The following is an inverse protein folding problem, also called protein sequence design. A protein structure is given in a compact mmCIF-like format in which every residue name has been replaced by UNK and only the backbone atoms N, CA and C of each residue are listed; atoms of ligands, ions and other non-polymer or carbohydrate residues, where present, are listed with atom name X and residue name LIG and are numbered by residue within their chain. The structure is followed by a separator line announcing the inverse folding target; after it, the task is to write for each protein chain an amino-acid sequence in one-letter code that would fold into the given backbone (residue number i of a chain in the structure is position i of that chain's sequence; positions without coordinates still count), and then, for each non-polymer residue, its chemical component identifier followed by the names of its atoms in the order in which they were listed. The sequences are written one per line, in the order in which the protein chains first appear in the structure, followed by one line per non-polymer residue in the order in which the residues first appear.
data_IF_909068165666
#
_entry.id   IF_909068165666
#
_cell.length_a   1.000
_cell.length_b   1.000
_cell.length_c   1.000
_cell.angle_alpha   90.00
_cell.angle_beta   90.00
_cell.angle_gamma   90.00
#
_symmetry.space_group_name_H-M   'P 1'
#
loop_
_entity.id
_entity.type
_entity.pdbx_description
1 polymer ?
#
# COMPACT_ATOMS: atom_id res chain seq x y z
N UNK A 1 -5.25 -5.18 -35.38
CA UNK A 1 -5.85 -5.86 -34.18
C UNK A 1 -5.77 -4.27 -32.87
N UNK A 2 -4.88 -3.81 -32.71
CA UNK A 2 -5.18 -2.54 -31.59
C UNK A 2 -6.04 -1.72 -31.98
N UNK A 3 -5.84 -1.38 -33.36
CA UNK A 3 -6.91 -0.71 -33.81
C UNK A 3 -8.22 -0.84 -33.27
N UNK A 4 -8.65 -2.13 -33.59
CA UNK A 4 -9.80 -2.96 -33.50
C UNK A 4 -10.53 -3.07 -31.85
N UNK A 5 -9.07 -2.82 -30.72
CA UNK A 5 -10.17 -2.96 -29.80
C UNK A 5 -9.69 -1.13 -28.87
N UNK A 6 -9.34 -0.59 -29.55
CA UNK A 6 -9.12 1.20 -29.38
C UNK A 6 -10.34 1.68 -29.79
N UNK A 7 -11.44 0.73 -31.20
CA UNK A 7 -12.63 1.33 -31.70
C UNK A 7 -13.48 0.74 -30.30
N UNK A 8 -13.68 -0.24 -29.77
CA UNK A 8 -14.58 -0.39 -28.58
C UNK A 8 -14.22 0.32 -27.46
N UNK A 9 -13.33 0.69 -27.38
CA UNK A 9 -13.06 1.81 -26.39
C UNK A 9 -13.76 3.20 -26.96
N UNK A 10 -14.22 3.71 -28.15
CA UNK A 10 -14.55 4.36 -28.56
C UNK A 10 -15.95 5.09 -28.96
N UNK A 11 -17.03 3.96 -28.04
CA UNK A 11 -17.78 3.81 -27.87
C UNK A 11 -18.51 4.59 -26.28
N UNK A 12 -16.83 4.12 -25.51
CA UNK A 12 -17.20 4.79 -24.32
C UNK A 12 -16.94 6.34 -24.03
N UNK A 13 -15.67 6.55 -24.50
CA UNK A 13 -14.51 7.56 -24.55
C UNK A 13 -13.96 7.73 -25.67
N UNK A 14 -12.63 9.20 -25.58
CA UNK A 14 -11.68 9.07 -26.54
C UNK A 14 -10.63 8.44 -25.82
N UNK A 15 -9.70 8.01 -26.83
CA UNK A 15 -8.72 7.20 -26.03
C UNK A 15 -7.57 7.24 -27.29
N UNK A 16 -6.19 7.68 -26.72
CA UNK A 16 -4.83 7.75 -27.31
C UNK A 16 -3.72 6.82 -26.72
N UNK A 17 -2.80 6.03 -27.74
CA UNK A 17 -2.34 4.98 -27.17
C UNK A 17 -0.56 6.29 -27.77
N UNK A 18 0.40 6.12 -27.00
CA UNK A 18 1.50 7.27 -27.23
C UNK A 18 2.51 5.78 -26.86
N UNK A 19 3.79 6.16 -27.73
CA UNK A 19 5.14 5.57 -27.25
C UNK A 19 6.23 6.56 -27.58
N UNK A 20 6.65 6.78 -26.15
CA UNK A 20 7.79 8.18 -26.81
C UNK A 20 8.88 7.94 -26.03
N UNK A 21 10.78 8.42 -26.82
CA UNK A 21 11.48 7.63 -26.78
C UNK A 21 12.52 9.27 -25.77
N UNK A 22 11.45 10.48 -26.04
CA UNK A 22 11.64 11.91 -25.25
C UNK A 22 10.79 12.65 -24.91
N UNK A 23 10.73 13.41 -23.80
CA UNK A 23 9.66 14.81 -23.81
C UNK A 23 10.14 15.78 -22.99
N UNK A 24 9.34 16.61 -22.99
CA UNK A 24 10.29 17.88 -21.79
C UNK A 24 9.54 18.59 -20.95
N UNK A 25 8.72 17.25 -20.36
CA UNK A 25 7.73 17.33 -19.21
C UNK A 25 8.98 16.52 -18.04
N UNK A 26 8.77 17.09 -17.33
CA UNK A 26 9.25 16.35 -15.81
C UNK A 26 8.85 14.66 -15.52
N UNK A 27 7.40 14.71 -15.74
CA UNK A 27 6.63 13.42 -14.95
C UNK A 27 6.18 12.58 -16.73
N UNK A 28 6.12 11.17 -17.00
CA UNK A 28 5.00 10.67 -17.76
C UNK A 28 3.40 11.11 -17.43
N UNK A 29 3.23 11.73 -16.13
CA UNK A 29 1.98 12.39 -16.01
C UNK A 29 1.54 13.09 -16.65
N UNK A 30 2.54 13.90 -16.54
CA UNK A 30 2.33 15.89 -17.51
C UNK A 30 2.44 15.24 -18.81
N UNK A 31 3.37 14.54 -19.29
CA UNK A 31 3.39 14.16 -20.45
C UNK A 31 1.90 13.46 -20.88
N UNK A 32 1.88 12.36 -20.32
CA UNK A 32 0.01 11.52 -20.34
C UNK A 32 -1.09 13.16 -21.03
N UNK A 33 -1.19 13.85 -19.62
CA UNK A 33 -2.28 14.73 -19.37
C UNK A 33 -2.10 16.00 -20.89
N UNK A 34 -1.37 16.49 -20.91
CA UNK A 34 -0.78 17.42 -21.76
C UNK A 34 -0.98 16.71 -23.51
N UNK A 35 -0.33 15.68 -23.74
CA UNK A 35 -0.76 15.26 -24.67
C UNK A 35 -1.77 14.49 -25.30
N UNK A 36 -2.83 14.48 -24.66
CA UNK A 36 -3.94 14.20 -24.41
C UNK A 36 -5.13 15.07 -24.73
N UNK A 37 -5.02 16.70 -23.84
CA UNK A 37 -5.26 17.51 -24.04
C UNK A 37 -5.36 18.51 -25.12
N UNK A 38 -3.88 17.76 -25.96
CA UNK A 38 -3.40 18.07 -27.02
C UNK A 38 -4.42 17.54 -28.47
N UNK A 39 -4.50 16.66 -28.46
CA UNK A 39 -5.44 16.14 -29.07
C UNK A 39 -6.80 16.14 -28.78
N UNK A 40 -7.79 16.67 -27.91
CA UNK A 40 -9.05 16.09 -27.67
C UNK A 40 -9.61 17.28 -26.97
N UNK A 41 -8.57 18.05 -26.56
CA UNK A 41 -9.23 19.83 -25.73
C UNK A 41 -9.51 19.24 -24.54
N UNK A 42 -8.66 20.31 -23.24
CA UNK A 42 -9.15 20.39 -21.95
C UNK A 42 -10.43 20.02 -21.85
N UNK A 43 -10.64 19.40 -20.45
CA UNK A 43 -11.84 18.70 -20.27
C UNK A 43 -12.23 17.49 -21.21
N UNK A 44 -11.68 16.71 -22.36
CA UNK A 44 -12.57 15.57 -22.69
C UNK A 44 -12.59 14.37 -21.93
N UNK A 45 -12.98 13.60 -22.00
CA UNK A 45 -13.29 12.43 -20.99
C UNK A 45 -12.82 11.64 -22.07
N UNK A 46 -11.87 10.85 -22.05
CA UNK A 46 -11.22 9.95 -22.15
C UNK A 46 -9.88 8.86 -21.19
N UNK A 47 -8.96 8.56 -22.10
CA UNK A 47 -7.74 7.51 -21.67
C UNK A 47 -6.79 7.29 -22.66
N UNK A 48 -5.83 7.67 -21.91
CA UNK A 48 -4.31 8.18 -22.58
C UNK A 48 -3.68 6.61 -21.92
N UNK A 49 -2.74 5.74 -22.70
CA UNK A 49 -1.73 5.32 -22.35
C UNK A 49 -0.77 5.35 -23.07
N UNK A 50 0.34 5.59 -22.01
CA UNK A 50 1.43 6.27 -22.59
C UNK A 50 2.77 4.86 -22.24
N UNK A 51 3.57 4.35 -23.04
CA UNK A 51 4.91 4.20 -23.10
C UNK A 51 5.88 4.64 -23.04
N UNK A 52 6.26 5.30 -21.80
CA UNK A 52 7.73 6.22 -21.69
C UNK A 52 9.10 5.51 -21.91
N UNK A 53 9.61 5.50 -22.45
CA UNK A 53 11.27 4.91 -22.93
C UNK A 53 12.16 6.09 -22.11
N UNK A 54 12.18 7.22 -21.86
CA UNK A 54 12.80 7.83 -21.88
C UNK A 54 12.80 8.04 -20.06
N UNK A 55 11.75 8.02 -19.67
CA UNK A 55 11.60 6.96 -18.03
C UNK A 55 11.89 6.31 -17.46
N UNK A 56 11.15 5.65 -18.90
CA UNK A 56 11.52 3.64 -18.47
C UNK A 56 9.89 3.89 -17.70
N UNK A 57 9.33 3.83 -18.29
CA UNK A 57 7.66 4.32 -17.36
C UNK A 57 6.71 3.78 -18.58
N UNK A 58 5.50 2.69 -18.11
CA UNK A 58 4.28 2.88 -18.73
C UNK A 58 3.38 3.77 -17.77
N UNK A 59 2.07 4.13 -18.49
CA UNK A 59 1.21 5.22 -17.35
C UNK A 59 0.21 5.13 -18.48
N UNK A 60 -1.22 5.13 -17.30
CA UNK A 60 -2.24 5.37 -17.78
C UNK A 60 -3.11 6.21 -17.42
N UNK A 61 -3.34 7.00 -18.04
CA UNK A 61 -4.34 8.14 -17.28
C UNK A 61 -5.54 8.15 -17.62
N UNK A 62 -6.75 8.91 -17.06
CA UNK A 62 -8.19 9.11 -17.67
C UNK A 62 -8.08 10.38 -16.92
N UNK A 63 -9.25 10.91 -17.81
CA UNK A 63 -9.94 12.54 -18.21
C UNK A 63 -10.95 12.55 -17.78
N UNK A 64 -11.73 13.61 -17.39
CA UNK A 64 -13.36 14.12 -17.32
C UNK A 64 -13.70 13.31 -16.80
N UNK A 65 -14.78 12.67 -17.29
CA UNK A 65 -15.84 11.72 -16.30
C UNK A 65 -15.54 9.95 -16.77
N UNK A 66 -14.72 9.74 -17.25
CA UNK A 66 -13.79 8.42 -17.25
C UNK A 66 -13.19 7.93 -16.06
N UNK A 67 -12.84 9.42 -15.24
CA UNK A 67 -11.93 9.08 -13.76
C UNK A 67 -13.14 8.34 -13.06
N UNK A 68 -14.21 8.35 -12.76
CA UNK A 68 -14.93 7.89 -12.10
C UNK A 68 -15.02 6.46 -12.45
N UNK A 69 -15.20 6.09 -13.39
CA UNK A 69 -14.95 4.68 -14.06
C UNK A 69 -13.67 4.03 -13.71
N UNK A 70 -12.83 4.76 -14.05
CA UNK A 70 -11.47 4.36 -13.86
C UNK A 70 -10.78 5.07 -13.00
N UNK A 71 -10.66 4.95 -11.55
CA UNK A 71 -10.16 5.62 -11.05
C UNK A 71 -8.56 5.14 -10.52
N UNK A 72 -8.11 6.35 -9.61
CA UNK A 72 -6.39 5.81 -10.26
C UNK A 72 -5.78 4.53 -9.58
N UNK A 73 -6.74 3.93 -8.73
CA UNK A 73 -6.11 1.96 -8.31
C UNK A 73 -6.96 1.81 -9.39
N UNK A 74 -7.50 1.71 -10.31
CA UNK A 74 -7.89 0.61 -11.33
C UNK A 74 -6.91 0.87 -12.37
N UNK A 75 -6.24 2.17 -12.68
CA UNK A 75 -5.55 2.44 -13.71
C UNK A 75 -3.98 1.91 -12.65
N UNK A 76 -3.57 2.04 -11.94
CA UNK A 76 -2.69 1.84 -11.47
C UNK A 76 -2.57 0.05 -11.33
N UNK A 77 -3.81 -0.64 -11.29
CA UNK A 77 -3.93 -2.01 -11.69
C UNK A 77 -3.50 -2.62 -12.50
N UNK A 78 -3.93 -2.49 -14.02
CA UNK A 78 -4.06 -2.36 -15.46
C UNK A 78 -2.59 -2.13 -15.57
N UNK A 79 -1.64 -0.65 -15.06
CA UNK A 79 -0.67 -1.03 -15.44
C UNK A 79 0.32 -2.20 -14.25
N UNK A 80 -0.25 -2.43 -13.11
CA UNK A 80 0.83 -3.30 -12.61
C UNK A 80 0.54 -4.93 -13.39
N UNK A 81 -0.67 -5.13 -14.26
CA UNK A 81 -0.89 -6.07 -14.72
C UNK A 81 -0.42 -6.32 -16.43
N UNK A 82 -0.02 -5.48 -16.99
CA UNK A 82 0.30 -5.03 -17.94
C UNK A 82 1.78 -4.85 -18.31
N UNK A 83 2.78 -3.89 -17.63
CA UNK A 83 4.31 -3.86 -17.14
C UNK A 83 5.13 -4.61 -17.40
N UNK A 84 4.92 -5.76 -17.34
CA UNK A 84 5.54 -7.22 -17.39
C UNK A 84 5.64 -7.17 -18.64
N UNK A 85 4.97 -7.06 -19.78
CA UNK A 85 5.43 -6.80 -21.17
C UNK A 85 6.37 -5.61 -21.45
N UNK A 86 5.96 -5.03 -20.58
CA UNK A 86 6.95 -3.77 -21.72
C UNK A 86 8.44 -4.15 -20.81
N UNK A 87 8.86 -5.15 -19.95
CA UNK A 87 9.89 -5.91 -19.30
C UNK A 87 10.89 -6.54 -20.70
N UNK A 88 12.12 -6.91 -20.27
CA UNK A 88 12.89 -7.37 -20.37
C UNK A 88 12.69 -8.77 -21.07
N UNK A 89 12.01 -9.50 -19.32
CA UNK A 89 11.27 -10.65 -19.57
C UNK A 89 10.60 -11.37 -20.39
N UNK A 90 9.94 -9.98 -21.26
CA UNK A 90 9.02 -10.47 -22.31
C UNK A 90 9.64 -9.72 -23.83
N UNK A 91 11.10 -9.65 -23.93
CA UNK A 91 11.70 -9.07 -24.97
C UNK A 91 10.78 -7.41 -25.42
N UNK A 92 10.83 -6.67 -24.25
CA UNK A 92 10.11 -5.56 -24.68
C UNK A 92 9.05 -5.61 -25.87
N UNK A 93 8.14 -6.33 -25.33
CA UNK A 93 6.51 -6.93 -26.29
C UNK A 93 5.88 -5.48 -25.98
N UNK A 94 5.65 -4.20 -26.50
CA UNK A 94 5.53 -3.29 -26.41
C UNK A 94 3.59 -3.45 -27.09
N UNK A 95 4.28 -4.12 -27.81
CA UNK A 95 2.53 -4.34 -29.20
C UNK A 95 1.50 -5.59 -27.23
N UNK A 96 2.02 -5.99 -26.89
CA UNK A 96 1.27 -6.75 -25.96
C UNK A 96 0.66 -6.17 -25.10
N UNK A 97 1.50 -4.81 -24.42
CA UNK A 97 1.52 -4.72 -23.33
C UNK A 97 0.26 -3.61 -23.48
N UNK A 98 0.18 -2.74 -25.12
CA UNK A 98 -0.75 -1.83 -25.40
C UNK A 98 -1.97 -2.58 -25.55
N UNK A 99 -1.99 -3.93 -26.35
CA UNK A 99 -3.24 -5.07 -26.45
C UNK A 99 -4.31 -5.41 -24.84
N UNK A 100 -2.94 -5.96 -24.12
CA UNK A 100 -3.84 -5.73 -22.81
C UNK A 100 -4.24 -4.96 -21.58
N UNK A 101 -3.69 -3.61 -21.84
CA UNK A 101 -3.70 -2.56 -21.32
C UNK A 101 -5.22 -1.91 -22.06
N UNK A 102 -5.76 -2.21 -23.18
CA UNK A 102 -6.86 -1.70 -23.65
C UNK A 102 -7.99 -2.75 -23.85
N UNK A 103 -8.00 -3.65 -23.30
CA UNK A 103 -8.20 -5.23 -23.02
C UNK A 103 -9.51 -4.80 -21.52
N UNK A 104 -8.29 -4.64 -20.95
CA UNK A 104 -8.63 -4.27 -19.51
C UNK A 104 -9.20 -3.29 -19.21
N UNK A 105 -8.73 -1.76 -20.16
CA UNK A 105 -9.28 -0.53 -20.27
C UNK A 105 -11.10 -1.08 -20.58
N UNK A 106 -11.67 -1.77 -21.65
CA UNK A 106 -12.96 -1.84 -22.01
C UNK A 106 -13.24 -2.59 -21.30
N UNK A 107 -12.85 -3.76 -20.31
CA UNK A 107 -13.56 -4.51 -19.66
C UNK A 107 -14.17 -3.65 -18.67
N UNK A 108 -13.35 -2.72 -17.76
CA UNK A 108 -13.34 -1.83 -16.70
C UNK A 108 -14.75 -0.86 -17.20
N UNK A 109 -14.64 -0.65 -18.75
CA UNK A 109 -15.64 0.50 -18.71
C UNK A 109 -16.70 0.16 -19.42
N UNK A 110 -16.91 -1.56 -19.59
CA UNK A 110 -18.31 -2.63 -19.81
C UNK A 110 -18.50 -2.65 -18.15
N UNK A 111 -18.27 -2.27 -16.98
CA UNK A 111 -18.76 -2.88 -16.00
C UNK A 111 -18.03 -3.99 -15.24
N UNK A 112 -17.01 -4.34 -16.41
CA UNK A 112 -16.19 -6.04 -15.58
C UNK A 112 -15.48 -5.80 -14.73
N UNK A 113 -14.63 -6.94 -14.38
CA UNK A 113 -13.77 -6.26 -13.04
C UNK A 113 -12.36 -6.82 -13.66
N UNK A 114 -11.53 -6.42 -13.42
CA UNK A 114 -9.90 -7.04 -13.79
C UNK A 114 -9.14 -7.44 -12.60
N UNK A 115 -8.33 -8.57 -12.87
CA UNK A 115 -7.61 -8.82 -11.43
C UNK A 115 -6.70 -8.42 -11.00
N UNK A 116 -6.28 -8.47 -9.44
CA UNK A 116 -5.58 -7.70 -8.75
C UNK A 116 -4.59 -8.19 -7.76
N UNK A 117 -3.55 -8.75 -9.12
CA UNK A 117 -3.00 -9.66 -7.80
C UNK A 117 -2.14 -9.07 -6.98
N UNK A 118 -2.16 -7.56 -6.38
CA UNK A 118 -1.02 -7.37 -5.23
C UNK A 118 -2.39 -7.15 -3.86
N UNK A 119 -3.42 -7.12 -4.28
CA UNK A 119 -4.51 -7.34 -3.20
C UNK A 119 -4.08 -8.52 -2.16
N UNK A 120 -3.83 -9.81 -2.86
CA UNK A 120 -3.74 -10.64 -1.88
C UNK A 120 -2.24 -11.01 -1.25
N UNK A 121 -1.03 -10.18 -2.19
CA UNK A 121 0.25 -9.76 -0.64
C UNK A 121 -0.63 -8.84 0.61
N UNK A 122 -0.88 -8.14 0.37
CA UNK A 122 -1.24 -7.47 1.69
C UNK A 122 -2.29 -8.04 2.17
N UNK A 123 -3.21 -8.77 2.11
CA UNK A 123 -4.34 -9.43 2.65
C UNK A 123 -2.78 -10.65 3.33
N UNK A 124 -2.19 -11.46 2.93
CA UNK A 124 -1.40 -12.49 3.54
C UNK A 124 -0.68 -12.04 4.60
N UNK A 125 0.10 -10.39 4.44
CA UNK A 125 0.58 -9.55 5.09
C UNK A 125 -0.28 -9.71 6.62
N UNK A 126 -1.27 -9.06 6.49
CA UNK A 126 -2.83 -8.62 7.44
C UNK A 126 -2.47 -10.03 8.28
N UNK A 127 -2.97 -10.68 7.48
CA UNK A 127 -3.22 -12.32 8.23
C UNK A 127 -2.37 -12.96 8.64
N UNK A 128 -1.37 -12.71 8.67
CA UNK A 128 0.04 -13.38 9.18
C UNK A 128 0.43 -12.44 10.62
N UNK A 129 0.01 -10.82 9.91
CA UNK A 129 0.43 -10.29 11.99
C UNK A 129 -0.86 -10.33 12.67
N UNK A 130 -1.93 -10.47 12.31
CA UNK A 130 -3.00 -10.77 13.24
C UNK A 130 -2.67 -12.15 13.47
N UNK A 131 -2.38 -12.88 12.80
CA UNK A 131 -2.29 -14.75 13.69
C UNK A 131 -1.10 -14.26 14.94
N UNK A 132 0.21 -13.98 14.38
CA UNK A 132 1.08 -13.33 15.39
C UNK A 132 0.76 -12.92 16.92
N UNK A 133 -0.14 -11.67 16.51
CA UNK A 133 -1.25 -11.16 17.34
C UNK A 133 -1.89 -11.59 18.75
N UNK A 134 -2.55 -12.59 18.00
CA UNK A 134 -3.24 -13.82 18.89
C UNK A 134 -2.37 -14.94 19.14
N UNK A 135 -1.33 -15.18 18.73
CA UNK A 135 -0.44 -16.10 19.45
C UNK A 135 -0.24 -15.25 20.79
N UNK A 136 0.32 -14.27 20.73
CA UNK A 136 1.09 -13.45 21.39
C UNK A 136 0.56 -13.29 22.66
N UNK A 137 -1.06 -13.24 22.47
CA UNK A 137 -2.23 -12.67 23.69
C UNK A 137 -2.20 -13.93 24.13
N UNK A 138 -2.23 -15.10 23.51
CA UNK A 138 -2.60 -16.61 23.82
C UNK A 138 -0.99 -17.18 25.02
N UNK A 139 -0.26 -16.89 24.84
CA UNK A 139 0.97 -17.07 25.25
C UNK A 139 1.18 -16.15 26.35
N UNK A 140 1.19 -14.98 26.10
CA UNK A 140 0.78 -14.16 27.40
C UNK A 140 -0.29 -14.23 28.79
N UNK A 141 -1.46 -14.83 27.97
CA UNK A 141 -2.58 -15.76 29.44
C UNK A 141 -2.60 -17.09 29.67
N UNK A 142 -1.96 -17.59 29.16
CA UNK A 142 -1.34 -19.09 29.35
C UNK A 142 0.31 -18.80 30.35
N UNK A 143 0.60 -17.75 30.25
CA UNK A 143 2.07 -17.59 31.24
C UNK A 143 1.79 -16.48 32.02
N UNK A 144 0.07 -16.11 32.72
CA UNK A 144 -0.42 -16.00 33.44
C UNK A 144 -0.23 -16.91 34.49
N UNK A 145 1.27 -18.04 35.14
CA UNK A 145 0.97 -18.59 36.03
C UNK A 145 0.62 -17.79 37.22
N UNK A 146 -0.18 -18.66 37.93
CA UNK A 146 -1.36 -18.25 39.12
C UNK A 146 0.01 -17.91 40.16
N UNK A 147 -0.41 -16.89 40.51
CA UNK A 147 0.40 -16.30 41.51
C UNK A 147 0.23 -17.41 42.92
N UNK A 148 1.27 -17.95 43.07
CA UNK A 148 0.95 -19.23 44.61
C UNK A 148 0.63 -18.20 45.36
N UNK A 149 -1.10 -18.26 46.03
CA UNK A 149 -1.22 -17.88 47.20
C UNK A 149 -0.26 -17.83 48.14
N UNK A 150 0.06 -16.83 48.92
CA UNK A 150 0.85 -15.93 50.59
C UNK A 150 0.98 -17.07 51.49
N UNK A 151 -0.37 -17.59 50.96
CA UNK A 151 -0.43 -18.79 51.92
C UNK A 151 0.22 -20.53 51.99
N UNK A 152 0.45 -20.63 50.73
CA UNK A 152 0.94 -22.04 49.37
C UNK A 152 2.82 -21.71 49.85
N UNK A 153 3.40 -20.12 49.37
CA UNK A 153 4.72 -20.18 49.56
C UNK A 153 5.07 -19.96 50.99
N UNK A 154 4.13 -19.71 52.27
CA UNK A 154 4.50 -19.96 53.45
C UNK A 154 4.51 -21.23 53.51
N UNK A 155 3.64 -22.15 53.39
CA UNK A 155 3.58 -24.00 53.74
C UNK A 155 4.23 -24.02 52.84
N UNK A 156 4.91 -23.76 52.12
CA UNK A 156 6.90 -24.43 51.41
C UNK A 156 7.75 -23.97 52.00
N UNK A 157 7.76 -22.68 52.65
CA UNK A 157 9.15 -22.49 53.39
C UNK A 157 9.01 -22.85 54.80
N UNK A 158 8.05 -23.32 55.28
CA UNK A 158 7.41 -23.53 57.09
C UNK A 158 7.88 -24.99 57.11
N UNK A 159 8.34 -25.79 55.86
CA UNK A 159 8.25 -27.73 56.00
C UNK A 159 9.93 -27.65 56.48
N UNK A 160 10.11 -27.62 58.10
CA UNK A 160 10.98 -27.79 58.71
C UNK A 160 12.68 -27.14 58.68
N UNK A 161 12.27 -26.10 59.73
CA UNK A 161 13.52 -25.21 60.08
C UNK A 161 13.33 -25.47 61.60
N UNK A 162 14.17 -26.44 62.03
CA UNK A 162 13.55 -26.43 63.90
C UNK A 162 15.45 -24.88 63.97
N UNK A 163 14.27 -24.12 64.45
CA UNK A 163 15.50 -23.30 64.71
C UNK A 163 16.29 -23.01 66.33
N UNK A 164 17.24 -24.02 66.54
CA UNK A 164 17.94 -23.71 68.08
C UNK A 164 18.44 -22.87 67.86
N UNK A 165 18.19 -21.82 68.69
CA UNK A 165 19.12 -20.09 69.68
C UNK A 165 18.76 -19.16 68.17
N UNK A 166 17.52 -18.57 67.49
CA UNK A 166 17.37 -17.65 67.23
C UNK A 166 17.86 -16.13 67.96
N UNK A 167 19.04 -15.54 67.35
CA UNK A 167 19.36 -14.38 68.12
C UNK A 167 18.93 -13.49 66.44
N UNK A 168 18.22 -12.78 66.63
CA UNK A 168 18.00 -11.66 65.60
C UNK A 168 19.02 -10.60 65.62
N UNK A 169 19.65 -10.23 64.91
CA UNK A 169 20.71 -9.24 64.92
C UNK A 169 19.68 -7.94 63.80
N UNK A 170 19.38 -7.09 63.86
CA UNK A 170 19.11 -5.92 63.09
C UNK A 170 20.15 -5.34 62.74
N UNK A 171 20.51 -5.20 61.42
CA UNK A 171 21.68 -4.84 60.58
C UNK A 171 21.49 -4.02 59.64
N UNK A 172 20.75 -3.00 59.29
CA UNK A 172 20.49 -2.16 58.69
C UNK A 172 19.35 -1.84 57.76
N UNK A 173 18.48 -0.77 57.17
CA UNK A 173 17.35 -0.65 56.64
C UNK A 173 18.46 0.37 55.87
N UNK A 174 17.66 0.19 54.07
CA UNK A 174 18.58 0.45 53.24
C UNK A 174 17.51 1.40 52.68
N UNK A 175 16.84 2.50 52.60
CA UNK A 175 15.64 3.02 51.62
C UNK A 175 16.39 3.34 50.06
N UNK A 176 15.72 2.86 49.26
CA UNK A 176 15.90 3.05 48.02
C UNK A 176 14.76 4.11 47.64
N UNK A 177 15.73 5.64 47.49
CA UNK A 177 15.14 6.81 46.62
C UNK A 177 14.79 6.64 44.94
N UNK A 178 13.36 6.31 44.35
CA UNK A 178 13.37 6.59 43.06
C UNK A 178 13.19 7.68 42.87
N UNK A 179 13.16 8.77 42.00
CA UNK A 179 12.90 10.12 41.81
C UNK A 179 11.61 9.72 40.84
N UNK A 180 10.70 10.52 40.47
CA UNK A 180 9.73 10.00 39.80
C UNK A 180 10.02 11.92 38.54
N UNK A 181 10.57 11.09 36.93
CA UNK A 181 10.80 12.03 35.81
C UNK A 181 9.28 12.44 35.65
N UNK A 182 9.42 14.14 35.57
CA UNK A 182 7.79 14.47 35.13
C UNK A 182 8.33 14.53 33.47
N UNK A 183 7.39 14.18 32.76
CA UNK A 183 7.63 14.31 30.88
C UNK A 183 7.09 15.70 30.49
N UNK A 184 7.69 16.21 30.20
CA UNK A 184 6.48 17.24 29.42
C UNK A 184 6.37 17.09 27.60
N UNK A 185 4.76 17.00 27.77
CA UNK A 185 4.31 17.30 26.28
C UNK A 185 4.32 18.53 25.38
N UNK A 186 4.75 18.47 24.39
CA UNK A 186 4.64 19.12 22.88
C UNK A 186 4.21 18.82 21.88
N UNK A 187 3.00 19.41 21.43
CA UNK A 187 2.45 19.12 20.51
C UNK A 187 2.79 20.22 19.53
N UNK A 188 2.58 19.87 17.96
CA UNK A 188 2.82 21.22 16.87
C UNK A 188 1.80 20.31 15.74
N UNK A 189 0.93 21.34 15.35
CA UNK A 189 0.19 20.98 14.42
C UNK A 189 0.35 22.06 13.54
N UNK A 190 0.23 21.47 12.06
CA UNK A 190 0.46 22.39 11.13
C UNK A 190 0.10 21.85 10.07
N UNK A 191 -1.07 22.44 9.41
CA UNK A 191 -2.22 22.29 8.31
C UNK A 191 -1.46 22.75 7.21
N UNK A 192 -1.34 22.47 5.94
CA UNK A 192 -1.54 22.97 4.61
C UNK A 192 -2.10 22.19 3.57
N UNK A 193 -3.49 22.87 3.19
CA UNK A 193 -4.26 22.23 2.09
C UNK A 193 -3.62 22.71 0.65
N UNK A 194 -3.58 21.95 -0.42
CA UNK A 194 -3.61 22.80 -1.54
C UNK A 194 -4.58 21.84 -2.79
N UNK A 195 -5.86 22.83 -2.90
CA UNK A 195 -6.49 22.00 -3.61
C UNK A 195 -5.89 22.10 -5.32
N UNK A 196 -5.42 20.67 -5.82
CA UNK A 196 -5.01 20.20 -6.77
C UNK A 196 -5.96 19.98 -7.90
N UNK A 197 -6.22 20.15 -9.08
CA UNK A 197 -7.42 19.57 -10.34
C UNK A 197 -7.22 17.72 -9.74
N UNK A 198 -8.33 17.09 -10.09
CA UNK A 198 -8.15 15.75 -9.75
C UNK A 198 -7.58 15.08 -11.26
N UNK A 199 -6.41 14.56 -11.41
CA UNK A 199 -6.77 13.64 -12.54
C UNK A 199 -6.54 12.48 -11.86
N UNK A 200 -6.55 11.73 -12.62
CA UNK A 200 -6.57 9.66 -12.10
C UNK A 200 -5.65 8.62 -13.15
N UNK A 201 -4.30 8.72 -12.05
CA UNK A 201 -3.29 7.95 -13.00
C UNK A 201 -2.49 7.16 -12.50
N UNK A 202 -2.12 5.91 -13.33
CA UNK A 202 -1.19 4.97 -12.55
C UNK A 202 -0.01 4.73 -13.46
N UNK A 203 1.28 4.53 -13.06
CA UNK A 203 2.56 4.66 -13.60
C UNK A 203 3.24 3.33 -12.87
N UNK A 204 4.04 2.64 -13.92
CA UNK A 204 4.69 1.75 -13.24
C UNK A 204 6.26 1.31 -14.09
N UNK A 205 7.35 1.69 -13.27
CA UNK A 205 8.32 1.42 -13.98
C UNK A 205 9.04 0.31 -14.58
N UNK A 206 9.53 -0.10 -16.00
CA UNK A 206 9.81 -1.09 -16.46
C UNK A 206 11.11 -1.32 -16.45
#
# INVERSE_FOLDING_TARGET
RLISQMKKTTEYCNIAVVTTTSHPYGSTESYAVNTFEGYFGTGANGVIFVIDRDLDEIYLACEGSTQRTIPNSKCNSICDNTYIYATSSHDYDYFTCCMETIDQVNTVLAGGHISQPLRYISSIFIALAAGMIFCFVYALSLSKGRKAKSNELMGAAFTKVEIHNARARFMNQTRNYSPQSSGSSGGHSGGGGHSGGSHSGGGHHI
#
